data_IF_685247714047
#
_entry.id   IF_685247714047
#
_cell.length_a   1.000
_cell.length_b   1.000
_cell.length_c   1.000
_cell.angle_alpha   90.00
_cell.angle_beta   90.00
_cell.angle_gamma   90.00
#
_symmetry.space_group_name_H-M   'P 1'
#
loop_
_entity.id
_entity.type
_entity.pdbx_description
1 polymer ?
#
# COMPACT_ATOMS: atom_id res chain seq x y z
N UNK A 1 0.23 -11.37 -13.42
CA UNK A 1 -0.35 -11.23 -12.50
C UNK A 1 -0.97 -9.97 -11.82
N UNK A 2 -0.10 -9.12 -11.98
CA UNK A 2 0.25 -7.63 -11.17
C UNK A 2 -0.80 -7.02 -11.42
N UNK A 3 -1.55 -6.97 -12.83
CA UNK A 3 -3.29 -6.27 -13.27
C UNK A 3 -4.52 -7.04 -12.18
N UNK A 4 -4.30 -8.07 -12.41
CA UNK A 4 -5.95 -8.76 -11.13
C UNK A 4 -6.73 -8.28 -10.33
N UNK A 5 -5.20 -7.47 -9.15
CA UNK A 5 -6.19 -6.96 -8.41
C UNK A 5 -6.84 -5.84 -8.80
N UNK A 6 -6.32 -4.73 -9.94
CA UNK A 6 -7.59 -3.80 -10.37
C UNK A 6 -8.70 -4.39 -10.78
N UNK A 7 -9.15 -5.31 -10.63
CA UNK A 7 -10.61 -5.99 -11.38
C UNK A 7 -11.16 -6.49 -9.90
N UNK A 8 -10.73 -6.22 -8.77
CA UNK A 8 -11.25 -6.73 -7.77
C UNK A 8 -11.63 -6.00 -6.91
N UNK A 9 -12.66 -5.51 -7.05
CA UNK A 9 -13.44 -3.84 -5.96
C UNK A 9 -13.39 -4.27 -4.48
N UNK A 10 -13.08 -3.02 -3.80
CA UNK A 10 -12.99 -3.12 -2.37
C UNK A 10 -14.74 -3.10 -1.95
N UNK A 11 -15.09 -3.59 -0.87
CA UNK A 11 -16.23 -3.36 -0.15
C UNK A 11 -16.61 -1.99 0.92
N UNK A 12 -17.31 -1.52 0.58
CA UNK A 12 -17.80 -0.21 0.95
C UNK A 12 -17.16 0.06 2.40
N UNK A 13 -17.52 -0.76 3.31
CA UNK A 13 -17.58 -1.24 4.57
C UNK A 13 -15.84 -1.13 5.13
N UNK A 14 -15.15 -1.55 3.80
CA UNK A 14 -13.56 -1.88 4.18
C UNK A 14 -12.90 -0.64 3.25
N UNK A 15 -13.51 0.35 2.82
CA UNK A 15 -12.73 1.55 2.23
C UNK A 15 -11.89 2.18 3.23
N UNK A 16 -12.28 2.27 4.25
CA UNK A 16 -11.61 3.06 5.25
C UNK A 16 -10.61 2.90 5.54
N UNK A 17 -9.84 1.54 5.59
CA UNK A 17 -8.98 1.04 5.99
C UNK A 17 -7.93 1.04 4.69
N UNK A 18 -8.10 1.70 3.41
CA UNK A 18 -7.83 1.82 2.14
C UNK A 18 -7.26 3.67 2.21
N UNK A 19 -7.09 4.33 3.20
CA UNK A 19 -7.29 5.71 2.97
C UNK A 19 -6.09 6.04 2.69
N UNK A 20 -5.41 7.14 1.77
CA UNK A 20 -4.48 7.70 1.57
C UNK A 20 -4.34 9.17 2.04
N UNK A 21 -3.50 9.86 2.83
CA UNK A 21 -3.44 10.82 3.39
C UNK A 21 -2.87 11.60 2.61
N UNK A 22 -2.91 12.81 1.95
CA UNK A 22 -1.65 13.55 1.06
C UNK A 22 -1.79 15.08 1.64
N UNK A 23 -0.70 15.42 2.28
CA UNK A 23 -0.44 16.66 2.40
C UNK A 23 0.40 17.50 1.58
N UNK A 24 -0.10 18.34 0.96
CA UNK A 24 0.54 19.51 -0.30
C UNK A 24 1.87 20.36 0.09
N UNK A 25 1.72 20.51 1.74
CA UNK A 25 2.99 21.18 2.49
C UNK A 25 3.30 21.11 3.42
N UNK A 26 4.54 21.00 3.91
CA UNK A 26 5.13 20.57 5.31
C UNK A 26 5.58 21.76 5.90
N UNK A 27 5.21 23.02 5.71
CA UNK A 27 5.20 24.26 6.65
C UNK A 27 4.11 24.73 7.15
N UNK A 28 2.56 23.75 7.07
CA UNK A 28 1.60 24.50 7.39
C UNK A 28 1.05 23.16 8.14
N UNK A 29 1.03 22.99 9.68
CA UNK A 29 0.64 21.86 10.32
C UNK A 29 -1.08 22.06 10.19
N UNK A 30 -1.81 23.30 10.18
CA UNK A 30 -3.40 23.41 10.27
C UNK A 30 -4.00 23.14 9.23
N UNK A 31 -3.24 22.74 7.92
CA UNK A 31 -4.27 22.42 6.89
C UNK A 31 -4.63 20.52 7.56
N UNK A 32 -5.44 20.30 7.23
CA UNK A 32 -5.80 19.00 7.04
C UNK A 32 -5.61 18.21 5.80
N UNK A 33 -4.82 16.72 5.85
CA UNK A 33 -4.30 15.93 4.67
C UNK A 33 -5.70 15.67 3.96
N UNK A 34 -5.61 15.78 2.22
CA UNK A 34 -6.56 15.36 1.74
C UNK A 34 -6.67 14.04 1.98
N UNK A 35 -7.81 13.60 2.02
CA UNK A 35 -8.16 12.05 2.37
C UNK A 35 -8.73 11.20 1.30
N UNK A 36 -7.95 10.73 0.44
CA UNK A 36 -8.55 9.82 -1.08
C UNK A 36 -8.20 8.28 -0.58
N UNK A 37 -9.59 8.05 -0.64
CA UNK A 37 -9.44 6.21 -0.55
C UNK A 37 -9.38 5.29 -1.79
N UNK A 38 -9.20 4.13 -2.19
CA UNK A 38 -9.15 3.53 -2.88
C UNK A 38 -10.67 2.35 -2.88
N UNK A 39 -10.63 2.38 -4.25
CA UNK A 39 -11.99 1.67 -5.07
C UNK A 39 -11.73 0.25 -5.22
N UNK A 40 -10.38 -0.29 -5.45
CA UNK A 40 -9.96 -1.42 -6.05
C UNK A 40 -8.87 -2.29 -4.91
N UNK A 41 -8.92 -3.15 -4.99
CA UNK A 41 -7.84 -3.86 -4.31
C UNK A 41 -6.34 -3.76 -4.80
N UNK A 42 -5.28 -2.63 -3.68
CA UNK A 42 -4.16 -2.28 -4.40
C UNK A 42 -3.49 -3.50 -4.29
N UNK A 43 -2.18 -3.30 -5.06
CA UNK A 43 -0.91 -4.70 -5.40
C UNK A 43 -0.51 -4.08 -3.64
N UNK A 44 0.41 -4.54 -3.20
CA UNK A 44 1.38 -4.64 -1.78
C UNK A 44 0.22 -4.93 -0.62
N UNK A 45 -0.97 -5.01 -1.05
CA UNK A 45 -1.92 -5.58 0.02
C UNK A 45 -1.86 -6.99 0.47
N UNK A 46 -1.49 -7.37 1.87
CA UNK A 46 -1.44 -8.80 2.39
C UNK A 46 -2.65 -9.06 2.14
N UNK A 47 -3.82 -8.44 2.46
CA UNK A 47 -5.04 -9.30 2.47
C UNK A 47 -4.91 -9.80 0.36
N UNK A 48 -4.29 -8.74 -0.07
CA UNK A 48 -4.48 -8.87 -1.52
C UNK A 48 -4.34 -9.97 -2.28
N UNK A 49 -3.13 -10.72 -1.85
CA UNK A 49 -2.75 -11.96 -2.13
C UNK A 49 -3.86 -12.96 -1.74
N UNK A 50 -4.91 -13.20 -0.50
CA UNK A 50 -5.94 -13.73 0.41
C UNK A 50 -6.93 -13.26 -0.81
N UNK A 51 -7.31 -12.72 -0.91
CA UNK A 51 -8.12 -11.98 -1.77
C UNK A 51 -8.40 -12.06 -3.15
N UNK A 52 -7.05 -12.28 -3.85
CA UNK A 52 -7.14 -12.60 -5.15
C UNK A 52 -6.87 -14.10 -5.46
N UNK A 53 -6.26 -14.59 -4.13
CA UNK A 53 -6.55 -16.29 -4.26
C UNK A 53 -7.63 -16.73 -3.88
N UNK A 54 -8.20 -16.50 -3.47
CA UNK A 54 -9.94 -16.84 -2.94
C UNK A 54 -10.77 -16.52 -4.00
N UNK A 55 -10.59 -15.34 -4.67
CA UNK A 55 -11.27 -14.83 -6.15
C UNK A 55 -10.67 -16.25 -7.19
N UNK A 56 -9.41 -16.70 -7.62
CA UNK A 56 -8.83 -17.16 -8.50
C UNK A 56 -9.65 -18.61 -8.15
N UNK A 57 -9.52 -19.11 -6.52
CA UNK A 57 -10.27 -20.49 -6.47
C UNK A 57 -11.76 -20.71 -6.99
N UNK A 58 -12.68 -19.30 -6.43
CA UNK A 58 -13.78 -19.13 -6.86
C UNK A 58 -14.21 -19.39 -8.33
N UNK A 59 -13.48 -19.05 -9.12
CA UNK A 59 -13.77 -18.73 -10.64
C UNK A 59 -13.19 -20.13 -10.96
N UNK A 60 -12.19 -20.79 -10.37
CA UNK A 60 -11.92 -22.20 -11.18
C UNK A 60 -13.03 -23.08 -10.93
N UNK A 61 -13.76 -23.26 -9.65
CA UNK A 61 -14.45 -23.88 -8.97
C UNK A 61 -15.73 -23.90 -10.02
N UNK A 62 -16.43 -22.29 -9.84
CA UNK A 62 -17.22 -22.10 -10.86
C UNK A 62 -17.26 -22.32 -12.30
N UNK A 63 -16.17 -22.08 -12.81
CA UNK A 63 -16.19 -22.18 -14.36
C UNK A 63 -15.74 -23.93 -14.47
N UNK A 64 -14.84 -24.18 -13.50
CA UNK A 64 -14.68 -26.09 -13.64
C UNK A 64 -15.97 -26.96 -13.84
N UNK A 65 -17.28 -25.99 -13.34
CA UNK A 65 -18.99 -27.16 -13.22
C UNK A 65 -18.98 -26.52 -14.61
N UNK A 66 -18.78 -25.33 -15.29
CA UNK A 66 -19.79 -24.55 -16.57
C UNK A 66 -18.64 -24.75 -17.43
N UNK A 67 -18.86 -25.30 -18.56
CA UNK A 67 -18.82 -24.75 -20.03
C UNK A 67 -19.81 -23.75 -20.52
N UNK A 68 -18.45 -22.76 -20.99
CA UNK A 68 -18.41 -21.42 -22.11
C UNK A 68 -19.66 -21.55 -21.91
N UNK A 69 -20.70 -20.60 -21.05
CA UNK A 69 -21.69 -19.42 -20.70
C UNK A 69 -21.67 -18.18 -19.95
N UNK A 70 -20.51 -17.06 -20.19
CA UNK A 70 -20.27 -15.97 -19.52
C UNK A 70 -21.55 -14.86 -19.46
N UNK A 71 -22.26 -14.86 -18.48
CA UNK A 71 -22.83 -13.61 -18.42
C UNK A 71 -21.86 -12.97 -17.69
N UNK A 72 -22.03 -11.37 -17.92
CA UNK A 72 -21.51 -9.69 -16.71
C UNK A 72 -21.45 -10.79 -15.16
N UNK A 73 -20.72 -10.53 -14.31
CA UNK A 73 -20.18 -10.82 -12.75
C UNK A 73 -20.59 -9.53 -12.56
N UNK A 74 -21.31 -9.92 -11.17
CA UNK A 74 -21.22 -8.99 -9.74
C UNK A 74 -20.41 -8.86 -8.67
N UNK A 75 -20.20 -7.79 -8.72
CA UNK A 75 -18.34 -7.47 -8.07
C UNK A 75 -18.25 -8.40 -6.49
N UNK A 76 -17.25 -9.62 -6.23
CA UNK A 76 -17.00 -10.50 -5.20
C UNK A 76 -16.81 -9.72 -4.06
N UNK A 77 -17.15 -8.86 -3.45
CA UNK A 77 -16.91 -8.91 -2.11
C UNK A 77 -16.46 -9.56 -1.33
N UNK A 78 -15.10 -9.49 -0.77
CA UNK A 78 -14.82 -10.33 0.46
C UNK A 78 -14.31 -9.92 1.65
N UNK A 79 -13.97 -10.54 2.32
CA UNK A 79 -13.75 -9.57 3.93
C UNK A 79 -12.46 -9.73 4.27
N UNK A 80 -11.63 -8.52 4.69
CA UNK A 80 -10.60 -8.61 5.41
C UNK A 80 -9.91 -9.14 6.48
N UNK A 81 -9.19 -9.71 6.38
CA UNK A 81 -8.78 -10.74 7.95
C UNK A 81 -8.79 -9.71 9.06
N UNK A 82 -9.06 -10.49 10.07
CA UNK A 82 -9.33 -9.48 11.25
C UNK A 82 -7.94 -9.04 11.82
N UNK A 83 -6.78 -9.70 11.34
CA UNK A 83 -5.55 -9.51 12.37
C UNK A 83 -4.95 -8.29 11.14
N UNK A 84 -5.46 -7.31 10.28
CA UNK A 84 -5.30 -6.24 9.77
C UNK A 84 -6.15 -5.32 10.23
N UNK A 85 -7.13 -5.41 11.14
CA UNK A 85 -8.23 -4.72 11.88
C UNK A 85 -7.89 -4.13 13.25
N UNK A 86 -7.11 -4.78 13.91
CA UNK A 86 -6.33 -4.62 15.08
C UNK A 86 -6.15 -2.86 15.32
N UNK A 87 -6.52 -2.33 16.12
CA UNK A 87 -5.82 -0.48 16.37
C UNK A 87 -4.43 -1.32 16.77
N UNK A 88 -3.11 -0.76 16.55
CA UNK A 88 -2.41 -0.96 17.20
C UNK A 88 -1.71 0.69 16.96
N UNK A 89 -0.81 1.46 18.00
CA UNK A 89 0.00 2.67 17.63
C UNK A 89 0.75 2.57 16.34
N UNK A 90 0.40 3.82 15.94
CA UNK A 90 0.99 4.13 14.72
C UNK A 90 2.43 3.57 14.74
N UNK A 91 3.15 2.95 13.38
CA UNK A 91 4.06 2.46 13.64
C UNK A 91 4.52 1.37 14.30
N UNK A 92 3.92 1.10 14.70
CA UNK A 92 4.33 0.03 16.21
C UNK A 92 4.70 -1.47 15.47
N UNK A 93 4.55 -1.66 13.87
CA UNK A 93 4.75 -2.68 12.80
C UNK A 93 5.10 -2.21 11.87
N UNK A 94 6.55 -1.96 11.77
CA UNK A 94 6.81 -0.97 10.05
C UNK A 94 7.70 -2.12 9.57
N UNK A 95 7.68 -2.34 8.00
CA UNK A 95 8.52 -2.84 7.23
C UNK A 95 9.47 -1.83 6.62
N UNK A 96 10.86 -2.22 6.38
CA UNK A 96 11.53 -1.38 6.28
C UNK A 96 12.52 -1.45 4.68
N UNK A 97 12.26 -0.76 3.41
CA UNK A 97 13.01 -0.97 2.39
C UNK A 97 13.60 0.71 1.64
N UNK A 98 14.62 0.56 0.80
CA UNK A 98 14.69 1.72 -0.04
C UNK A 98 14.41 0.92 -1.22
N UNK A 99 14.20 2.53 -1.97
CA UNK A 99 13.91 3.05 -3.00
C UNK A 99 15.32 3.21 -3.97
N UNK A 100 16.03 2.87 -4.96
CA UNK A 100 16.81 2.62 -5.77
C UNK A 100 17.28 4.05 -5.94
N UNK A 101 19.00 4.49 -6.24
CA UNK A 101 19.51 5.77 -6.15
C UNK A 101 19.01 6.30 -7.03
N UNK A 102 18.43 7.44 -6.58
CA UNK A 102 18.49 9.13 -6.97
C UNK A 102 19.73 10.03 -7.21
N UNK A 103 19.72 10.68 -8.00
CA UNK A 103 20.57 11.62 -7.76
C UNK A 103 19.89 13.15 -7.78
N UNK A 104 20.36 13.34 -6.69
CA UNK A 104 19.82 15.03 -5.93
C UNK A 104 21.02 16.08 -5.93
N UNK A 105 20.27 17.10 -6.91
CA UNK A 105 20.94 18.17 -6.82
C UNK A 105 21.62 18.91 -5.67
N UNK A 106 22.58 19.01 -5.08
CA UNK A 106 22.83 19.81 -3.86
C UNK A 106 23.96 20.58 -4.17
N UNK A 107 23.45 21.95 -4.13
CA UNK A 107 24.49 23.12 -4.33
C UNK A 107 25.06 22.70 -6.06
N UNK A 108 24.82 21.91 -6.94
CA UNK A 108 25.22 22.12 -8.33
C UNK A 108 26.05 20.86 -8.21
N UNK A 109 26.20 19.90 -7.41
CA UNK A 109 26.29 18.57 -7.44
C UNK A 109 25.62 17.66 -7.44
N UNK A 110 25.50 16.77 -7.89
CA UNK A 110 24.47 15.75 -8.33
C UNK A 110 24.93 14.12 -6.95
N UNK A 111 24.76 14.18 -6.36
CA UNK A 111 24.47 13.44 -4.99
C UNK A 111 24.02 12.52 -4.95
N UNK A 112 24.21 11.17 -5.41
CA UNK A 112 24.08 9.77 -4.85
C UNK A 112 23.22 9.89 -3.56
N UNK A 113 21.84 9.24 -3.66
CA UNK A 113 21.33 9.36 -2.68
C UNK A 113 20.08 8.13 -2.74
N UNK A 114 19.33 7.99 -1.60
CA UNK A 114 17.99 6.37 -1.81
C UNK A 114 17.45 7.19 -0.94
N UNK A 115 16.33 7.03 -1.78
CA UNK A 115 14.62 6.64 -0.35
C UNK A 115 14.27 5.43 0.35
N UNK A 116 14.58 5.48 1.81
CA UNK A 116 14.31 4.77 2.65
C UNK A 116 12.45 5.07 2.76
N UNK A 117 12.08 3.99 2.85
CA UNK A 117 10.52 3.73 3.03
C UNK A 117 10.15 2.88 4.30
N UNK A 118 9.47 3.76 4.72
CA UNK A 118 9.18 3.18 6.66
C UNK A 118 7.75 2.64 5.89
N UNK A 119 6.97 1.60 6.19
CA UNK A 119 5.76 0.88 5.63
C UNK A 119 5.26 0.89 7.23
N UNK A 120 4.01 1.13 7.97
CA UNK A 120 3.04 0.69 8.44
C UNK A 120 2.98 -0.64 8.80
N UNK A 121 2.99 -1.69 8.79
CA UNK A 121 2.36 -2.63 8.72
C UNK A 121 0.47 -2.75 8.90
N UNK A 122 0.02 -2.03 9.67
CA UNK A 122 -1.52 -2.10 9.56
C UNK A 122 -2.66 -1.09 8.50
N UNK A 123 -1.79 -0.08 8.60
CA UNK A 123 -2.55 0.82 7.42
C UNK A 123 -1.75 1.17 6.50
N UNK A 124 -0.57 0.77 6.27
CA UNK A 124 0.26 0.88 5.17
C UNK A 124 0.21 2.63 4.56
N UNK A 125 0.78 3.28 5.84
CA UNK A 125 0.78 4.54 5.88
C UNK A 125 2.38 4.59 5.73
N UNK A 126 2.60 5.23 4.80
CA UNK A 126 4.64 5.25 4.09
C UNK A 126 4.68 6.53 4.59
N UNK A 127 5.89 6.81 5.40
CA UNK A 127 6.93 7.44 5.43
C UNK A 127 8.54 7.63 4.87
N UNK A 128 8.79 8.51 3.85
CA UNK A 128 9.77 8.57 3.14
C UNK A 128 10.80 9.23 3.55
N UNK A 129 11.49 8.87 3.54
CA UNK A 129 13.13 10.19 3.79
C UNK A 129 14.01 10.20 3.17
N UNK A 130 14.73 10.77 2.35
CA UNK A 130 16.08 10.88 1.87
C UNK A 130 16.96 10.84 2.37
N UNK A 131 18.21 9.96 2.00
CA UNK A 131 19.63 9.63 2.60
C UNK A 131 20.10 9.63 1.37
N UNK A 132 21.50 10.25 2.25
CA UNK A 132 22.74 10.17 1.24
C UNK A 132 23.25 8.66 0.81
N UNK A 133 23.49 8.19 1.93
CA UNK A 133 23.74 6.88 2.12
C UNK A 133 23.05 5.66 2.64
N UNK A 134 23.25 4.38 2.80
CA UNK A 134 22.90 3.09 3.06
C UNK A 134 23.43 2.83 4.22
N UNK A 135 24.13 3.91 4.91
CA UNK A 135 24.81 3.09 6.00
C UNK A 135 23.92 3.23 7.22
N UNK A 136 24.63 2.35 8.52
CA UNK A 136 23.47 2.71 9.80
C UNK A 136 23.39 3.69 10.50
N UNK A 137 24.33 4.00 10.46
CA UNK A 137 24.15 5.81 10.79
C UNK A 137 23.26 7.00 10.31
N UNK A 138 23.22 6.85 8.63
CA UNK A 138 22.34 7.93 8.36
C UNK A 138 21.02 7.19 8.74
N UNK A 139 20.69 5.76 8.28
CA UNK A 139 19.43 5.22 8.70
C UNK A 139 18.63 5.75 10.03
N UNK A 140 20.01 5.78 11.20
CA UNK A 140 19.68 6.00 12.34
C UNK A 140 18.86 7.52 13.13
N UNK A 141 19.80 8.28 12.09
CA UNK A 141 19.43 9.75 11.81
C UNK A 141 17.99 10.01 11.45
N UNK A 142 17.55 9.01 10.42
CA UNK A 142 16.43 9.36 10.18
C UNK A 142 15.04 8.48 10.63
N UNK A 143 15.49 7.15 11.26
CA UNK A 143 14.45 6.67 11.99
C UNK A 143 14.28 7.25 13.77
N UNK A 144 13.38 8.25 13.27
CA UNK A 144 12.75 8.95 14.71
C UNK A 144 11.73 8.68 15.76
#
# INVERSE_FOLDING_TARGET
MKLAFLQIMLNEEDRDVTKLLFSNDSSDDSQLPSVNRFTRVLFGISSSHFLLSSNIKHHLKKYSEKKYLAKPIDPLTSSIPCDRTNQTPAFSVCGLDFAGPLYVNNFGELQKSYIVLFTWGVTRALHLEILSDMTTNSFLLAFR
#
